data_IF_896598027400
#
_entry.id   IF_896598027400
#
_cell.length_a   1.000
_cell.length_b   1.000
_cell.length_c   1.000
_cell.angle_alpha   90.00
_cell.angle_beta   90.00
_cell.angle_gamma   90.00
#
_symmetry.space_group_name_H-M   'P 1'
#
loop_
_entity.id
_entity.type
_entity.pdbx_description
1 polymer ?
#
# COMPACT_ATOMS: atom_id res chain seq x y z
N UNK A 1 -25.50 -23.76 17.51
CA UNK A 1 -24.70 -23.10 16.92
C UNK A 1 -23.47 -23.61 15.93
N UNK A 2 -24.49 -22.86 14.98
CA UNK A 2 -23.35 -23.60 13.22
C UNK A 2 -22.13 -22.52 13.64
N UNK A 3 -21.24 -23.00 14.09
CA UNK A 3 -19.71 -22.19 13.48
C UNK A 3 -19.52 -22.30 11.64
N UNK A 4 -19.65 -20.63 11.62
CA UNK A 4 -19.81 -19.92 10.42
C UNK A 4 -18.07 -20.06 10.14
N UNK A 5 -17.55 -21.04 9.70
CA UNK A 5 -15.74 -20.49 9.15
C UNK A 5 -15.89 -19.01 8.54
N UNK A 6 -15.52 -18.32 8.87
CA UNK A 6 -15.41 -16.71 8.46
C UNK A 6 -14.37 -17.23 7.15
N UNK A 7 -14.84 -17.16 5.80
CA UNK A 7 -14.57 -17.46 4.72
C UNK A 7 -13.23 -16.12 4.61
N UNK A 8 -12.15 -16.16 5.12
CA UNK A 8 -10.63 -15.75 4.62
C UNK A 8 -10.31 -15.28 3.66
N UNK A 9 -10.77 -16.51 2.73
CA UNK A 9 -10.09 -16.73 1.50
C UNK A 9 -10.78 -15.24 0.67
N UNK A 10 -11.79 -14.83 1.12
CA UNK A 10 -12.70 -13.88 -0.18
C UNK A 10 -12.73 -12.20 0.33
N UNK A 11 -11.89 -12.11 1.74
CA UNK A 11 -11.14 -10.39 1.67
C UNK A 11 -10.06 -10.10 1.30
N UNK A 12 -9.01 -11.18 1.04
CA UNK A 12 -7.75 -11.09 0.56
C UNK A 12 -7.54 -10.71 -0.85
N UNK A 13 -8.66 -10.89 -1.77
CA UNK A 13 -8.58 -10.75 -3.10
C UNK A 13 -8.38 -9.20 -4.09
N UNK A 14 -8.41 -8.33 -3.17
CA UNK A 14 -9.09 -7.16 -3.87
C UNK A 14 -8.05 -6.39 -4.04
N UNK A 15 -6.82 -6.59 -3.80
CA UNK A 15 -5.49 -5.44 -4.32
C UNK A 15 -5.06 -5.74 -5.73
N UNK A 16 -5.76 -6.28 -6.32
CA UNK A 16 -5.64 -6.25 -7.61
C UNK A 16 -6.17 -5.40 -8.70
N UNK A 17 -5.61 -4.29 -8.62
CA UNK A 17 -6.12 -2.95 -9.15
C UNK A 17 -5.28 -3.17 -10.70
N UNK A 18 -5.73 -3.71 -11.60
CA UNK A 18 -5.70 -3.61 -13.44
C UNK A 18 -4.85 -3.66 -13.85
N UNK A 19 -3.62 -5.08 -13.75
CA UNK A 19 -2.77 -5.50 -14.65
C UNK A 19 -3.54 -6.45 -15.33
N UNK A 20 -2.96 -7.02 -16.59
CA UNK A 20 -3.64 -7.95 -17.14
C UNK A 20 -5.04 -8.52 -17.66
N UNK A 21 -5.58 -7.81 -18.46
CA UNK A 21 -6.46 -8.22 -19.41
C UNK A 21 -5.54 -8.84 -20.26
N UNK A 22 -5.44 -10.10 -20.06
CA UNK A 22 -5.66 -11.80 -20.85
C UNK A 22 -5.76 -13.03 -20.41
N UNK A 23 -6.61 -13.65 -21.04
CA UNK A 23 -6.97 -15.16 -20.49
C UNK A 23 -5.60 -16.53 -20.81
N UNK A 24 -5.06 -16.76 -20.37
CA UNK A 24 -4.84 -18.23 -20.79
C UNK A 24 -4.68 -19.38 -19.63
N UNK A 25 -5.08 -20.43 -19.65
CA UNK A 25 -5.48 -21.89 -18.98
C UNK A 25 -3.94 -22.26 -18.48
N UNK A 26 -4.30 -22.42 -16.90
CA UNK A 26 -3.98 -23.77 -16.32
C UNK A 26 -3.13 -24.71 -16.65
N UNK A 27 -2.38 -25.31 -16.40
CA UNK A 27 -1.89 -26.52 -16.27
C UNK A 27 -0.73 -26.80 -14.84
N UNK A 28 -1.48 -27.30 -13.69
CA UNK A 28 -0.85 -27.99 -12.20
C UNK A 28 0.11 -29.25 -13.28
N UNK A 29 0.89 -29.56 -12.33
CA UNK A 29 1.32 -30.58 -11.74
C UNK A 29 3.09 -30.41 -11.03
N UNK A 30 3.72 -30.56 -10.26
CA UNK A 30 3.49 -31.50 -8.96
C UNK A 30 4.58 -32.44 -9.33
N UNK A 31 5.46 -32.44 -8.25
CA UNK A 31 5.80 -33.56 -7.73
C UNK A 31 7.77 -34.03 -8.49
N UNK A 32 8.76 -33.74 -7.18
CA UNK A 32 9.21 -34.95 -6.33
C UNK A 32 10.91 -34.88 -6.31
N UNK A 33 11.20 -35.09 -4.95
CA UNK A 33 12.51 -35.65 -4.58
C UNK A 33 13.63 -33.98 -4.33
N UNK A 34 14.35 -34.99 -3.41
CA UNK A 34 14.92 -35.18 -2.00
C UNK A 34 16.16 -35.03 -1.65
N UNK A 35 16.17 -35.16 -0.36
CA UNK A 35 17.47 -35.03 0.59
C UNK A 35 18.73 -34.05 0.13
N UNK A 36 19.65 -33.28 1.10
CA UNK A 36 20.49 -34.34 2.75
C UNK A 36 20.46 -33.00 3.04
N UNK A 37 20.93 -33.45 4.21
CA UNK A 37 22.12 -32.67 5.43
C UNK A 37 23.19 -31.87 5.32
N UNK A 38 23.52 -30.51 6.47
CA UNK A 38 24.54 -31.11 7.15
C UNK A 38 25.28 -29.60 7.45
N UNK A 39 25.25 -28.78 8.59
CA UNK A 39 25.55 -28.29 9.70
C UNK A 39 26.86 -27.64 9.05
N UNK A 40 26.94 -25.65 9.20
CA UNK A 40 28.27 -25.42 9.83
C UNK A 40 28.40 -24.05 10.40
N UNK A 41 27.94 -24.27 12.10
CA UNK A 41 28.32 -23.42 12.26
C UNK A 41 29.56 -22.42 11.93
N UNK A 42 29.88 -20.97 11.69
CA UNK A 42 30.94 -19.83 11.61
C UNK A 42 29.97 -18.91 12.18
N UNK A 43 30.27 -18.52 13.22
CA UNK A 43 30.87 -16.69 13.68
C UNK A 43 31.93 -16.75 12.69
N UNK A 44 31.86 -15.30 12.62
CA UNK A 44 32.65 -14.06 13.08
C UNK A 44 32.61 -12.85 11.69
N UNK A 45 32.56 -11.73 12.23
CA UNK A 45 33.21 -10.83 11.73
C UNK A 45 31.87 -9.12 11.32
N UNK A 46 32.17 -8.43 12.11
CA UNK A 46 32.75 -7.00 11.96
C UNK A 46 31.54 -6.33 11.17
N UNK A 47 30.49 -5.10 11.70
CA UNK A 47 31.04 -3.87 11.50
C UNK A 47 30.77 -3.12 10.02
N UNK A 48 29.42 -2.61 10.01
CA UNK A 48 29.45 -1.08 9.11
C UNK A 48 27.89 -0.75 10.18
N UNK A 49 28.29 0.75 10.45
CA UNK A 49 27.20 1.35 10.63
C UNK A 49 26.01 1.47 9.25
N UNK A 50 25.03 1.65 9.79
CA UNK A 50 23.91 2.29 8.76
C UNK A 50 23.25 3.37 10.03
N UNK A 51 23.63 4.31 10.08
CA UNK A 51 22.77 5.66 10.71
C UNK A 51 21.57 6.04 9.79
N UNK A 52 20.48 5.48 10.12
CA UNK A 52 19.46 5.43 9.36
C UNK A 52 19.04 7.43 9.97
N UNK A 53 19.29 8.14 9.46
CA UNK A 53 19.44 9.71 9.39
C UNK A 53 17.61 9.39 8.63
N UNK A 54 16.52 9.04 9.33
CA UNK A 54 15.15 9.51 9.19
C UNK A 54 15.34 10.68 9.06
N UNK A 55 15.87 12.10 7.90
CA UNK A 55 15.01 12.95 7.36
C UNK A 55 13.74 13.10 7.80
N UNK A 56 12.84 13.51 9.06
CA UNK A 56 11.67 13.82 8.25
C UNK A 56 11.14 14.83 8.19
N UNK A 57 10.94 15.31 7.21
CA UNK A 57 10.59 16.40 6.60
C UNK A 57 9.14 15.90 6.84
N UNK A 58 8.98 16.94 7.72
CA UNK A 58 7.39 17.14 7.71
C UNK A 58 6.34 17.70 6.55
N UNK A 59 5.99 16.63 6.24
CA UNK A 59 4.63 17.52 5.52
C UNK A 59 3.70 16.51 5.47
N UNK A 60 2.70 17.26 6.14
CA UNK A 60 1.57 17.19 7.11
C UNK A 60 1.01 15.98 6.57
N UNK A 61 1.00 14.95 6.12
CA UNK A 61 -0.23 13.80 6.11
C UNK A 61 -0.25 13.14 6.99
N UNK A 62 -2.02 13.07 7.20
CA UNK A 62 -2.15 12.63 8.47
C UNK A 62 -1.46 11.04 8.97
N UNK A 63 -0.59 10.88 10.17
CA UNK A 63 -0.23 9.52 10.38
C UNK A 63 -1.23 8.31 10.23
N UNK A 64 -0.60 7.55 9.24
CA UNK A 64 -0.98 6.54 9.32
C UNK A 64 -1.79 5.56 10.56
N UNK A 65 -2.82 4.69 10.19
CA UNK A 65 -3.24 3.73 11.97
C UNK A 65 -1.92 3.46 12.44
N UNK A 66 -1.70 3.46 13.90
CA UNK A 66 -0.94 2.84 14.18
C UNK A 66 -0.90 1.35 15.25
N UNK A 67 -0.39 0.35 15.09
CA UNK A 67 -0.59 -0.83 15.35
C UNK A 67 -1.07 -0.70 17.07
N UNK A 68 -0.64 0.63 17.70
CA UNK A 68 -1.70 0.57 19.47
C UNK A 68 -2.94 0.42 18.87
N UNK A 69 -3.08 1.16 17.70
CA UNK A 69 -4.95 1.55 17.55
C UNK A 69 -5.68 0.22 16.94
N UNK A 70 -4.59 -0.53 16.14
CA UNK A 70 -5.00 -1.96 15.50
C UNK A 70 -5.20 -2.94 16.70
N UNK A 71 -4.48 -3.11 17.55
CA UNK A 71 -4.44 -4.26 18.31
C UNK A 71 -5.63 -3.91 19.56
N UNK A 72 -6.05 -2.64 19.47
CA UNK A 72 -7.17 -2.34 20.76
C UNK A 72 -8.45 -2.61 19.91
N UNK A 73 -8.46 -2.66 18.85
CA UNK A 73 -9.91 -3.42 17.88
C UNK A 73 -10.27 -5.22 19.10
N UNK A 74 -11.87 -4.88 18.81
CA UNK A 74 -12.25 -6.31 20.02
C UNK A 74 -13.24 -6.75 19.31
N UNK A 75 -14.01 -5.41 18.75
CA UNK A 75 -15.62 -5.55 17.98
C UNK A 75 -16.00 -5.59 16.28
N UNK A 76 -16.44 -6.13 15.91
CA UNK A 76 -16.63 -5.83 14.84
C UNK A 76 -17.17 -4.53 14.08
N UNK A 77 -17.46 -3.64 15.36
CA UNK A 77 -17.54 -1.93 15.05
C UNK A 77 -15.96 -1.38 15.06
N UNK A 78 -15.31 -2.02 15.96
CA UNK A 78 -14.03 -1.07 15.66
C UNK A 78 -13.31 -1.77 14.93
N UNK A 79 -13.21 -3.39 14.16
CA UNK A 79 -12.76 -3.34 12.28
C UNK A 79 -13.20 -2.92 11.41
N UNK A 80 -14.55 -2.87 11.46
CA UNK A 80 -14.85 -1.61 10.12
C UNK A 80 -14.52 -0.48 10.54
N UNK A 81 -14.42 0.25 12.00
CA UNK A 81 -14.13 1.53 12.07
C UNK A 81 -12.33 1.84 11.42
N UNK A 82 -11.50 0.57 11.94
CA UNK A 82 -10.07 0.80 11.02
C UNK A 82 -9.88 0.43 9.99
N UNK A 83 -11.18 -0.39 9.28
CA UNK A 83 -11.02 -0.40 7.72
C UNK A 83 -11.29 0.82 6.85
N UNK A 84 -12.13 0.97 7.39
CA UNK A 84 -13.12 2.79 6.91
C UNK A 84 -11.76 3.85 7.14
N UNK A 85 -11.01 3.71 8.64
CA UNK A 85 -10.07 4.73 8.49
C UNK A 85 -9.25 4.59 7.42
N UNK A 86 -8.40 3.20 7.07
CA UNK A 86 -7.67 2.81 6.19
C UNK A 86 -7.92 3.45 5.13
N UNK A 87 -8.69 3.07 4.64
CA UNK A 87 -9.33 3.45 3.12
C UNK A 87 -9.67 4.96 2.71
N UNK A 88 -10.13 5.80 3.66
CA UNK A 88 -9.67 7.25 3.50
C UNK A 88 -8.01 7.65 3.64
N UNK A 89 -7.42 7.26 4.39
CA UNK A 89 -5.99 7.17 4.14
C UNK A 89 -5.41 7.08 3.21
N UNK A 90 -5.86 5.82 2.36
CA UNK A 90 -5.47 5.06 0.97
C UNK A 90 -6.28 6.83 -0.30
N UNK A 91 -7.26 7.17 0.27
CA UNK A 91 -7.97 8.21 -0.66
C UNK A 91 -7.28 9.32 -0.64
N UNK A 92 -6.96 9.95 0.70
CA UNK A 92 -6.17 11.12 1.00
C UNK A 92 -4.80 11.34 0.43
N UNK A 93 -3.99 10.34 0.87
CA UNK A 93 -2.78 10.00 0.21
C UNK A 93 -2.38 10.09 -1.36
N UNK A 94 -4.05 9.43 -1.96
CA UNK A 94 -3.72 9.93 -3.27
C UNK A 94 -3.84 11.20 -3.71
N UNK A 95 -4.86 11.20 -3.41
CA UNK A 95 -5.40 13.08 -3.65
C UNK A 95 -3.93 13.77 -3.42
N UNK A 96 -3.74 13.98 -2.08
CA UNK A 96 -2.55 14.64 -1.93
C UNK A 96 -1.33 14.56 -2.95
N UNK A 97 -0.84 13.65 -3.81
CA UNK A 97 -0.02 13.27 -4.85
C UNK A 97 -0.64 14.06 -6.54
N UNK A 98 -1.66 14.14 -6.39
CA UNK A 98 -2.40 14.63 -7.14
C UNK A 98 -2.23 15.97 -7.91
N UNK A 99 -2.07 16.50 -6.22
CA UNK A 99 -1.77 18.01 -6.14
C UNK A 99 -0.50 18.74 -7.16
N UNK A 100 0.35 17.87 -7.41
CA UNK A 100 1.50 18.14 -8.31
C UNK A 100 1.20 17.53 -9.77
N UNK A 101 0.07 17.09 -10.03
CA UNK A 101 -0.21 16.86 -11.35
C UNK A 101 -1.10 18.27 -12.11
N UNK A 102 -0.36 18.59 -13.65
CA UNK A 102 -1.40 19.48 -13.82
C UNK A 102 -1.35 18.97 -15.60
N UNK A 103 -2.11 19.90 -16.32
CA UNK A 103 -2.63 19.71 -17.73
C UNK A 103 -3.09 18.53 -18.14
N UNK A 104 -3.22 17.85 -19.36
CA UNK A 104 -4.09 17.19 -19.29
C UNK A 104 -3.81 15.54 -18.72
N UNK A 105 -2.60 15.73 -18.00
CA UNK A 105 -2.37 14.33 -17.10
C UNK A 105 -3.36 14.59 -16.21
N UNK A 106 -3.74 15.75 -15.64
CA UNK A 106 -4.74 15.63 -14.35
C UNK A 106 -5.78 15.05 -14.50
N UNK A 107 -6.73 15.32 -16.00
CA UNK A 107 -7.87 14.43 -16.10
C UNK A 107 -7.54 13.19 -16.02
N UNK A 108 -6.58 12.50 -16.24
CA UNK A 108 -6.73 10.96 -16.02
C UNK A 108 -6.36 10.71 -15.03
N UNK A 109 -5.48 11.51 -13.77
CA UNK A 109 -5.07 11.53 -12.40
C UNK A 109 -6.69 11.21 -11.73
N UNK A 110 -7.87 12.31 -11.59
CA UNK A 110 -8.97 12.45 -11.12
C UNK A 110 -9.78 11.60 -11.69
N UNK A 111 -10.09 10.59 -12.94
CA UNK A 111 -10.46 9.44 -13.09
C UNK A 111 -10.57 8.58 -12.42
N UNK A 112 -8.40 8.36 -12.29
CA UNK A 112 -8.20 7.09 -11.81
C UNK A 112 -8.40 7.49 -10.32
N UNK A 113 -8.58 8.44 -9.75
CA UNK A 113 -9.07 8.82 -8.35
C UNK A 113 -10.52 8.44 -7.89
N UNK A 114 -11.29 8.77 -9.04
CA UNK A 114 -12.48 8.59 -8.65
C UNK A 114 -12.93 6.65 -9.14
N UNK A 115 -12.07 6.00 -9.72
CA UNK A 115 -12.22 4.75 -9.54
C UNK A 115 -11.79 4.33 -8.68
N UNK A 116 -10.74 4.48 -7.79
CA UNK A 116 -9.76 4.22 -6.78
C UNK A 116 -10.87 4.21 -5.40
N UNK A 117 -11.58 5.19 -5.41
CA UNK A 117 -12.69 5.39 -4.72
C UNK A 117 -14.02 4.84 -4.16
N UNK A 118 -14.11 4.32 -6.02
CA UNK A 118 -15.19 3.22 -5.97
C UNK A 118 -15.19 1.98 -5.65
N UNK A 119 -13.81 1.58 -5.89
CA UNK A 119 -13.15 0.49 -6.06
C UNK A 119 -13.32 0.04 -4.17
N UNK A 120 -12.61 1.48 -3.40
CA UNK A 120 -12.64 1.33 -2.26
C UNK A 120 -13.68 1.09 -1.41
N UNK A 121 -15.00 1.84 -1.86
CA UNK A 121 -15.76 1.61 -1.20
C UNK A 121 -16.44 0.67 -1.27
N UNK A 122 -16.95 -0.19 -2.62
CA UNK A 122 -16.96 -1.40 -2.67
C UNK A 122 -16.20 -2.42 -1.77
N UNK A 123 -14.97 -2.45 -1.85
CA UNK A 123 -13.95 -2.83 -0.76
C UNK A 123 -14.37 -2.56 1.14
N UNK A 124 -14.79 -2.00 1.21
CA UNK A 124 -15.22 -1.28 2.51
C UNK A 124 -17.26 -1.73 2.79
N UNK A 125 -17.67 -1.90 1.91
CA UNK A 125 -18.62 -3.14 1.54
C UNK A 125 -18.26 -4.34 1.57
N UNK A 126 -18.05 -5.24 0.95
CA UNK A 126 -17.94 -6.67 1.45
C UNK A 126 -16.85 -6.75 2.89
N UNK A 127 -16.16 -6.07 3.17
CA UNK A 127 -15.40 -6.31 4.52
C UNK A 127 -16.45 -6.00 5.51
N UNK A 128 -17.16 -4.98 5.49
CA UNK A 128 -18.38 -5.02 6.60
C UNK A 128 -19.56 -5.95 6.37
N UNK A 129 -19.48 -6.33 5.23
CA UNK A 129 -20.84 -7.89 5.18
C UNK A 129 -19.66 -8.82 5.72
N UNK A 130 -18.66 -9.28 5.18
CA UNK A 130 -18.08 -10.39 5.93
C UNK A 130 -18.41 -10.31 7.62
N UNK A 131 -17.80 -8.84 8.22
CA UNK A 131 -18.08 -9.42 9.49
C UNK A 131 -19.14 -9.22 10.10
N UNK A 132 -20.63 -8.91 9.50
CA UNK A 132 -21.83 -8.80 9.72
C UNK A 132 -22.39 -10.24 9.85
N UNK A 133 -21.36 -11.34 9.35
CA UNK A 133 -21.87 -13.01 9.60
C UNK A 133 -21.07 -13.34 10.80
N UNK A 134 -20.35 -12.31 11.50
CA UNK A 134 -20.04 -12.41 13.33
C UNK A 134 -20.99 -11.86 13.94
N UNK A 135 -21.32 -10.68 13.40
CA UNK A 135 -22.83 -9.51 14.59
C UNK A 135 -22.57 -8.38 14.44
N UNK A 136 -23.71 -8.14 14.91
CA UNK A 136 -23.72 -6.96 15.60
C UNK A 136 -22.54 -5.63 15.62
N UNK A 137 -21.93 -4.77 15.43
CA UNK A 137 -20.64 -3.84 15.79
C UNK A 137 -20.58 -4.03 17.06
N UNK A 138 -21.49 -4.18 18.24
CA UNK A 138 -21.10 -4.13 19.45
C UNK A 138 -20.29 -5.55 19.95
N UNK A 139 -20.53 -6.51 18.87
CA UNK A 139 -20.16 -7.89 19.11
C UNK A 139 -18.43 -8.06 18.69
N UNK A 140 -17.71 -9.19 20.00
CA UNK A 140 -16.87 -9.47 20.41
C UNK A 140 -16.66 -10.35 19.47
N UNK A 141 -15.44 -10.11 18.62
CA UNK A 141 -14.92 -10.93 17.59
C UNK A 141 -14.30 -12.27 18.37
N UNK A 142 -14.54 -13.20 17.94
CA UNK A 142 -13.72 -14.16 18.04
C UNK A 142 -12.10 -14.31 18.11
N UNK A 143 -11.16 -15.14 19.62
CA UNK A 143 -9.85 -14.71 19.02
C UNK A 143 -9.18 -14.84 18.12
N UNK A 144 -9.56 -15.91 17.12
CA UNK A 144 -8.86 -16.80 15.78
C UNK A 144 -8.71 -15.88 15.25
N UNK A 145 -10.62 -15.40 14.45
CA UNK A 145 -10.70 -14.38 13.72
C UNK A 145 -10.41 -13.17 14.02
N UNK A 146 -9.95 -12.55 15.43
CA UNK A 146 -9.83 -11.46 15.59
C UNK A 146 -8.19 -10.98 15.26
N UNK A 147 -7.20 -12.19 15.56
CA UNK A 147 -6.14 -12.14 15.05
C UNK A 147 -5.73 -12.04 14.12
N UNK A 148 -6.31 -12.84 12.90
CA UNK A 148 -6.43 -12.80 11.72
C UNK A 148 -6.81 -11.37 11.01
N UNK A 149 -7.74 -10.91 11.49
CA UNK A 149 -8.07 -9.78 10.96
C UNK A 149 -7.40 -8.21 11.57
N UNK A 150 -6.48 -8.59 12.75
CA UNK A 150 -5.67 -7.64 13.17
C UNK A 150 -4.51 -7.27 12.19
N UNK A 151 -3.77 -8.85 11.63
CA UNK A 151 -2.73 -9.48 11.03
C UNK A 151 -3.02 -8.36 8.99
N UNK A 152 -4.00 -8.76 8.86
CA UNK A 152 -4.43 -7.99 7.88
C UNK A 152 -5.21 -6.83 7.41
N UNK A 153 -5.18 -6.05 8.42
CA UNK A 153 -5.04 -4.18 8.48
C UNK A 153 -3.75 -3.83 8.99
N UNK A 154 -2.63 -4.66 9.60
CA UNK A 154 -0.96 -4.56 9.29
C UNK A 154 -0.84 -4.47 8.47
N UNK A 155 -0.77 -5.59 7.36
CA UNK A 155 -0.50 -5.91 6.51
C UNK A 155 -0.95 -4.54 4.94
N UNK A 156 -2.35 -4.43 5.29
CA UNK A 156 -2.68 -3.65 4.27
C UNK A 156 -2.15 -1.93 4.81
N UNK A 157 -2.00 -1.84 5.90
CA UNK A 157 -1.49 -0.50 6.03
C UNK A 157 0.30 -0.46 5.80
N UNK A 158 0.91 -1.76 5.93
CA UNK A 158 2.27 -1.61 5.06
C UNK A 158 2.12 -1.20 4.00
N UNK A 159 1.14 -1.92 3.09
CA UNK A 159 1.25 -2.12 1.57
C UNK A 159 0.96 -0.50 1.19
N UNK A 160 -0.18 0.29 1.93
CA UNK A 160 -0.09 1.76 2.07
C UNK A 160 1.01 2.73 2.28
N UNK A 161 1.72 2.14 3.54
CA UNK A 161 2.73 3.32 3.66
C UNK A 161 3.77 2.94 2.70
N UNK A 162 4.24 1.24 2.01
CA UNK A 162 5.19 1.39 0.58
C UNK A 162 4.52 2.11 -0.28
N UNK A 163 3.50 2.16 -0.84
CA UNK A 163 3.14 3.03 -1.79
C UNK A 163 3.10 4.40 -1.27
N UNK A 164 2.64 4.75 -0.24
CA UNK A 164 3.32 6.49 -0.41
C UNK A 164 4.44 6.77 -0.29
N UNK A 165 5.81 6.12 -0.07
CA UNK A 165 7.25 5.99 -0.23
C UNK A 165 7.26 5.84 -1.55
N UNK A 166 6.64 5.42 -2.37
CA UNK A 166 7.12 5.16 -3.98
C UNK A 166 6.35 6.58 -4.71
N UNK A 167 5.44 6.65 -4.30
CA UNK A 167 4.90 7.99 -4.71
C UNK A 167 5.88 9.57 -4.07
N UNK A 168 6.31 9.31 -3.10
CA UNK A 168 6.85 10.52 -2.71
C UNK A 168 8.32 10.32 -3.22
N UNK A 169 8.99 9.28 -3.62
CA UNK A 169 10.21 9.38 -4.18
C UNK A 169 10.11 9.32 -5.68
N UNK A 170 8.91 8.94 -6.17
CA UNK A 170 8.71 9.62 -7.96
C UNK A 170 8.62 11.23 -7.87
N UNK A 171 7.74 11.60 -6.77
CA UNK A 171 7.84 13.05 -7.25
C UNK A 171 9.32 13.96 -6.41
N UNK A 172 10.24 13.03 -5.96
CA UNK A 172 11.67 13.83 -5.88
C UNK A 172 11.89 13.91 -6.45
N UNK A 173 12.55 12.65 -7.63
CA UNK A 173 12.84 12.42 -9.02
C UNK A 173 12.32 13.05 -10.04
N UNK A 174 11.15 13.32 -9.87
CA UNK A 174 10.53 14.27 -10.71
C UNK A 174 10.82 15.60 -10.89
N UNK A 175 11.04 16.13 -9.27
CA UNK A 175 11.48 17.49 -8.92
C UNK A 175 13.19 17.31 -9.20
N UNK A 176 13.64 16.25 -9.11
CA UNK A 176 15.48 16.61 -9.44
C UNK A 176 15.68 16.85 -11.20
N UNK A 177 15.35 17.10 -12.40
CA UNK A 177 15.29 16.85 -13.46
C UNK A 177 15.89 18.40 -14.16
N UNK A 178 16.96 18.02 -14.54
CA UNK A 178 17.88 18.91 -14.55
C UNK A 178 17.08 19.99 -15.90
N UNK A 179 16.16 21.49 -15.87
CA UNK A 179 16.24 22.16 -16.76
C UNK A 179 17.58 22.11 -17.63
N UNK A 180 17.84 21.33 -18.83
CA UNK A 180 19.06 22.06 -20.00
C UNK A 180 18.29 23.53 -19.70
N UNK A 181 19.71 24.39 -19.33
CA UNK A 181 19.99 25.73 -19.49
C UNK A 181 20.88 25.63 -20.97
N UNK A 182 19.67 25.45 -22.18
CA UNK A 182 20.64 25.53 -23.00
C UNK A 182 21.05 26.68 -23.32
N UNK A 183 21.98 27.67 -22.72
CA UNK A 183 22.72 28.74 -22.81
C UNK A 183 23.94 28.43 -23.99
N UNK A 184 23.37 27.99 -24.97
CA UNK A 184 24.34 27.90 -26.22
C UNK A 184 23.85 29.40 -27.04
N UNK A 185 24.63 30.54 -26.46
CA UNK A 185 24.39 31.69 -27.40
C UNK A 185 26.75 31.94 -27.26
N UNK A 186 26.85 30.89 -27.79
CA UNK A 186 28.26 31.35 -28.90
C UNK A 186 28.28 32.05 -29.76
N UNK A 187 28.15 33.66 -29.07
CA UNK A 187 28.11 34.75 -30.15
C UNK A 187 29.57 35.49 -30.02
N UNK A 188 30.47 34.53 -31.08
CA UNK A 188 31.73 34.65 -31.49
C UNK A 188 31.66 34.77 -32.89
N UNK A 189 31.28 36.27 -33.35
CA UNK A 189 31.17 36.79 -34.55
C UNK A 189 32.31 37.82 -34.80
N UNK A 190 33.61 37.52 -34.67
CA UNK A 190 34.84 38.27 -34.96
C UNK A 190 34.84 39.13 -36.47
N UNK A 191 34.51 39.72 -36.52
CA UNK A 191 34.34 41.41 -37.45
C UNK A 191 35.40 42.13 -36.47
N UNK A 192 36.76 42.63 -36.90
CA UNK A 192 37.14 43.62 -37.61
C UNK A 192 38.39 43.54 -38.62
N UNK A 193 38.39 43.64 -40.05
CA UNK A 193 39.51 44.01 -40.72
C UNK A 193 40.97 43.37 -41.13
#
# INVERSE_FOLDING_TARGET
MKKMILSTAALLTIFSLAACSNKQDTKKETSNSQSTTKVTSKSANTSKSKDNSTDSEDTSSSSLLTDAEINKAKTVGDFKKLFAKLMDQSVSITEEAGTSVTGSAKEQYDAMISTLKQGLENQKDIFNEGLESIGSDSTVVPKEDREALIEILKDAREELESTRKEMKDMQKELSKSPVADDSSDDSDSDSEE
#
